data_IF_544310277232
#
_entry.id   IF_544310277232
#
_cell.length_a   1.000
_cell.length_b   1.000
_cell.length_c   1.000
_cell.angle_alpha   90.00
_cell.angle_beta   90.00
_cell.angle_gamma   90.00
#
_symmetry.space_group_name_H-M   'P 1'
#
loop_
_entity.id
_entity.type
_entity.pdbx_description
1 polymer ?
#
# COMPACT_ATOMS: atom_id res chain seq x y z
N UNK A 1 8.08 27.99 28.66
CA UNK A 1 7.22 26.67 28.37
C UNK A 1 7.37 27.15 26.65
N UNK A 2 7.92 26.62 25.88
CA UNK A 2 8.51 26.73 24.58
C UNK A 2 7.04 25.69 24.16
N UNK A 3 5.82 26.76 23.29
CA UNK A 3 4.82 25.64 22.49
C UNK A 3 5.42 25.25 21.63
N UNK A 4 5.70 23.88 20.96
CA UNK A 4 5.86 22.89 19.95
C UNK A 4 4.92 22.68 19.08
N UNK A 5 4.70 23.97 18.11
CA UNK A 5 3.66 23.29 17.27
C UNK A 5 3.98 22.27 16.50
N UNK A 6 2.98 21.43 16.65
CA UNK A 6 3.31 19.64 15.98
C UNK A 6 3.27 20.05 14.10
N UNK A 7 3.98 20.01 13.36
CA UNK A 7 3.56 20.07 12.29
C UNK A 7 3.03 18.68 11.49
N UNK A 8 1.91 18.82 10.98
CA UNK A 8 0.88 17.62 10.98
C UNK A 8 1.46 17.41 9.13
N UNK A 9 2.94 16.56 8.76
CA UNK A 9 2.95 15.67 7.49
C UNK A 9 2.10 15.43 6.92
N UNK A 10 2.29 15.43 5.35
CA UNK A 10 0.89 15.10 4.77
C UNK A 10 0.49 13.68 4.99
N UNK A 11 -0.74 13.38 4.76
CA UNK A 11 -1.08 11.74 4.99
C UNK A 11 -0.65 11.09 4.25
N UNK A 12 0.02 11.07 3.14
CA UNK A 12 0.88 10.45 2.18
C UNK A 12 2.25 10.73 2.16
N UNK A 13 2.58 9.69 2.32
CA UNK A 13 4.48 9.80 2.46
C UNK A 13 5.29 8.74 2.27
N UNK A 14 5.95 8.56 1.42
CA UNK A 14 7.34 8.07 1.49
C UNK A 14 8.62 8.52 1.54
N UNK A 15 9.43 8.19 3.37
CA UNK A 15 9.95 8.82 3.92
C UNK A 15 11.37 7.57 3.86
N UNK A 16 12.45 7.88 3.26
CA UNK A 16 13.65 7.67 3.23
C UNK A 16 14.39 7.63 4.81
N UNK A 17 15.04 6.06 5.72
CA UNK A 17 15.88 6.90 6.81
C UNK A 17 16.95 6.05 6.96
N UNK A 18 17.92 6.23 7.87
CA UNK A 18 18.94 5.05 8.08
C UNK A 18 19.64 5.47 9.66
N UNK A 19 19.94 4.41 9.90
CA UNK A 19 20.12 3.97 11.53
C UNK A 19 22.03 4.73 11.63
N UNK A 20 21.65 6.16 12.44
CA UNK A 20 23.35 5.98 12.43
C UNK A 20 23.65 4.71 13.36
N UNK A 21 25.16 5.04 12.94
CA UNK A 21 26.68 4.13 13.20
C UNK A 21 26.38 2.27 12.52
N UNK A 22 25.03 2.00 11.98
CA UNK A 22 25.02 0.89 11.40
C UNK A 22 24.63 0.64 10.08
N UNK A 23 24.86 0.10 9.48
CA UNK A 23 24.68 -0.34 7.95
C UNK A 23 23.67 -0.83 7.21
N UNK A 24 22.52 -0.39 8.20
CA UNK A 24 21.10 -0.10 7.26
C UNK A 24 19.96 1.21 7.23
N UNK A 25 19.50 0.98 6.04
CA UNK A 25 18.70 1.91 5.28
C UNK A 25 17.20 1.11 5.27
N UNK A 26 16.51 2.16 5.48
CA UNK A 26 15.09 1.86 5.50
C UNK A 26 14.13 3.00 4.43
N UNK A 27 13.39 2.56 4.18
CA UNK A 27 11.77 3.65 3.73
C UNK A 27 10.69 3.20 5.16
N UNK A 28 9.76 4.14 5.53
CA UNK A 28 8.23 4.47 5.62
C UNK A 28 7.54 4.71 5.22
N UNK A 29 6.36 4.46 4.89
CA UNK A 29 5.46 4.79 3.95
C UNK A 29 4.68 5.32 4.97
N UNK A 30 3.44 5.89 4.94
CA UNK A 30 2.32 6.82 5.35
C UNK A 30 1.41 6.71 4.20
N UNK A 31 0.59 5.89 4.30
CA UNK A 31 -0.72 5.79 3.09
C UNK A 31 -1.98 6.47 3.99
N UNK A 32 -2.40 7.95 3.63
CA UNK A 32 -4.10 8.06 4.23
C UNK A 32 -5.38 8.37 2.82
N UNK A 33 -4.90 9.46 2.10
CA UNK A 33 -6.27 9.42 1.37
C UNK A 33 -5.92 8.83 -0.24
N UNK A 34 -4.80 8.57 -0.84
CA UNK A 34 -4.58 7.50 -1.61
C UNK A 34 -4.67 6.08 -1.47
N UNK A 35 -4.83 5.41 -0.32
CA UNK A 35 -4.79 4.04 -0.12
C UNK A 35 -6.83 4.00 -0.13
N UNK A 36 -7.20 5.13 0.88
CA UNK A 36 -8.55 5.20 1.39
C UNK A 36 -9.32 5.09 -0.04
N UNK A 37 -8.99 6.09 -0.96
CA UNK A 37 -9.47 5.92 -2.67
C UNK A 37 -9.58 4.79 -3.29
N UNK A 38 -8.37 4.19 -3.40
CA UNK A 38 -8.22 2.71 -4.08
C UNK A 38 -8.95 2.02 -3.37
N UNK A 39 -9.25 1.86 -2.00
CA UNK A 39 -10.22 0.68 -1.09
C UNK A 39 -11.67 1.27 -1.25
N UNK A 40 -12.26 2.43 -1.26
CA UNK A 40 -13.15 3.07 -1.18
C UNK A 40 -14.14 2.68 -2.90
N UNK A 41 -13.33 2.62 -3.43
CA UNK A 41 -13.61 2.34 -5.30
C UNK A 41 -14.51 1.18 -5.61
N UNK A 42 -14.61 0.22 -4.37
CA UNK A 42 -15.17 -0.81 -4.58
C UNK A 42 -15.14 -1.10 -3.30
N UNK A 43 -16.80 -1.68 -3.16
CA UNK A 43 -17.53 -2.62 -1.56
C UNK A 43 -16.57 -3.78 -1.05
N UNK A 44 -15.25 -3.65 -1.11
CA UNK A 44 -14.10 -4.96 -0.67
C UNK A 44 -14.72 -5.15 0.95
N UNK A 45 -14.80 -6.35 1.04
CA UNK A 45 -14.85 -6.97 2.52
C UNK A 45 -13.22 -7.04 3.02
N UNK A 46 -13.53 -6.57 4.47
CA UNK A 46 -12.69 -5.66 5.17
C UNK A 46 -11.03 -6.76 4.84
N UNK A 47 -10.94 -8.28 4.81
CA UNK A 47 -9.51 -8.96 4.56
C UNK A 47 -9.33 -8.36 2.87
N UNK A 48 -10.41 -8.48 2.43
CA UNK A 48 -9.90 -7.81 0.75
C UNK A 48 -9.07 -6.78 0.58
N UNK A 49 -9.93 -6.03 1.22
CA UNK A 49 -9.33 -4.44 1.44
C UNK A 49 -7.97 -4.71 2.38
N UNK A 50 -7.75 -5.21 3.54
CA UNK A 50 -6.38 -5.11 3.95
C UNK A 50 -5.49 -5.53 3.44
N UNK A 51 -5.57 -6.71 2.50
CA UNK A 51 -4.92 -7.46 1.42
C UNK A 51 -4.16 -6.42 0.57
N UNK A 52 -5.11 -5.91 -0.28
CA UNK A 52 -4.97 -4.48 -1.65
C UNK A 52 -4.09 -3.25 -0.70
N UNK A 53 -4.58 -3.22 0.16
CA UNK A 53 -3.97 -1.76 1.36
C UNK A 53 -2.22 -2.45 1.18
N UNK A 54 -2.00 -3.42 1.89
CA UNK A 54 -0.43 -3.98 1.97
C UNK A 54 0.05 -4.26 0.33
N UNK A 55 -0.96 -4.68 -0.27
CA UNK A 55 0.15 -4.68 -1.90
C UNK A 55 0.16 -3.39 -2.51
N UNK A 56 -0.81 -2.40 -1.86
CA UNK A 56 -0.35 -0.37 -2.29
C UNK A 56 1.01 0.17 -1.27
N UNK A 57 0.61 -0.43 -0.17
CA UNK A 57 2.19 -0.07 0.76
C UNK A 57 3.75 -0.65 0.07
N UNK A 58 3.30 -1.67 -0.26
CA UNK A 58 4.69 -2.51 -1.01
C UNK A 58 4.85 -1.78 -1.90
N UNK A 59 4.14 -1.48 -3.10
CA UNK A 59 3.83 -1.00 -4.57
C UNK A 59 5.10 0.70 -3.92
N UNK A 60 4.58 1.20 -3.17
CA UNK A 60 4.46 2.43 -2.79
C UNK A 60 6.19 2.66 -1.98
N UNK A 61 6.57 1.43 -1.36
CA UNK A 61 7.81 1.56 -0.73
C UNK A 61 8.93 1.14 -1.92
N UNK A 62 9.00 0.21 -2.74
CA UNK A 62 9.76 -0.34 -3.84
C UNK A 62 9.48 0.66 -5.17
N UNK A 63 8.53 1.07 -5.46
CA UNK A 63 8.15 2.03 -6.59
C UNK A 63 9.20 3.93 -6.05
N UNK A 64 8.91 3.92 -5.02
CA UNK A 64 9.23 5.00 -4.52
C UNK A 64 10.82 5.07 -4.41
N UNK A 65 11.54 4.14 -4.68
CA UNK A 65 13.60 3.49 -4.42
C UNK A 65 13.65 3.42 -6.07
N UNK A 66 13.06 3.25 -7.69
CA UNK A 66 13.18 3.30 -8.49
C UNK A 66 14.20 4.89 -8.96
N UNK A 67 14.96 4.71 -9.49
CA UNK A 67 15.83 6.33 -10.20
C UNK A 67 15.83 6.02 -11.50
N UNK A 68 15.00 5.59 -12.03
CA UNK A 68 14.51 5.48 -13.46
C UNK A 68 13.10 6.03 -13.64
N UNK A 69 12.67 6.30 -15.09
CA UNK A 69 11.54 6.88 -15.22
C UNK A 69 10.59 5.81 -15.71
N UNK A 70 9.64 5.00 -14.92
CA UNK A 70 8.93 3.88 -15.29
C UNK A 70 7.94 3.51 -14.66
N UNK A 71 7.65 2.23 -14.40
CA UNK A 71 6.18 1.20 -13.40
C UNK A 71 6.64 0.30 -12.97
N UNK A 72 6.46 0.15 -11.21
CA UNK A 72 6.57 -0.92 -10.69
C UNK A 72 4.90 -1.49 -10.73
N UNK A 73 5.19 -2.77 -10.73
CA UNK A 73 3.61 -3.80 -10.71
C UNK A 73 4.07 -4.57 -9.87
N UNK A 74 3.28 -4.79 -8.68
CA UNK A 74 3.29 -6.18 -7.60
C UNK A 74 1.77 -6.77 -7.90
N UNK A 75 2.23 -7.58 -8.12
CA UNK A 75 0.91 -8.76 -8.24
C UNK A 75 1.05 -10.51 -7.82
N UNK A 76 -0.03 -10.68 -7.55
CA UNK A 76 0.01 -12.04 -7.10
C UNK A 76 -1.40 -12.42 -7.69
N UNK A 77 -1.58 -14.12 -7.67
CA UNK A 77 -2.36 -14.36 -7.81
C UNK A 77 -2.71 -16.23 -7.55
N UNK A 78 -3.86 -16.13 -7.41
CA UNK A 78 -3.60 -18.22 -6.93
C UNK A 78 -5.01 -18.88 -6.44
N UNK A 79 -5.84 -19.83 -6.40
CA UNK A 79 -6.54 -20.58 -6.05
C UNK A 79 -7.22 -20.07 -5.17
N UNK A 80 -7.00 -19.35 -3.97
CA UNK A 80 -7.95 -18.76 -2.60
C UNK A 80 -8.99 -17.94 -2.90
N UNK A 81 -9.25 -17.28 -1.65
CA UNK A 81 -10.43 -16.46 -1.50
C UNK A 81 -10.07 -15.54 -2.50
N UNK A 82 -8.96 -14.81 -2.36
CA UNK A 82 -8.45 -13.20 -3.38
C UNK A 82 -7.99 -14.53 -4.39
N UNK A 83 -8.68 -14.29 -5.56
CA UNK A 83 -7.57 -14.73 -6.92
C UNK A 83 -6.52 -13.97 -7.20
N UNK A 84 -6.75 -12.94 -7.19
CA UNK A 84 -5.80 -12.04 -7.74
C UNK A 84 -5.99 -10.17 -7.44
N UNK A 85 -4.68 -9.77 -6.78
CA UNK A 85 -4.24 -8.72 -6.36
C UNK A 85 -3.13 -8.19 -7.26
N UNK A 86 -3.35 -6.88 -7.41
CA UNK A 86 -2.20 -5.90 -8.27
C UNK A 86 -2.24 -4.32 -7.74
N UNK A 87 -1.10 -4.02 -7.38
CA UNK A 87 -1.04 -2.46 -7.01
C UNK A 87 0.47 -2.27 -8.53
N UNK A 88 -0.19 -1.11 -9.03
CA UNK A 88 0.72 -0.53 -9.49
C UNK A 88 1.60 1.35 -9.33
N UNK A 89 2.86 1.58 -8.98
CA UNK A 89 3.18 2.35 -8.88
C UNK A 89 4.15 3.12 -9.97
N UNK A 90 4.15 4.34 -10.53
CA UNK A 90 4.14 4.76 -11.40
C UNK A 90 5.20 6.07 -10.58
N UNK A 91 6.04 5.76 -11.52
CA UNK A 91 7.68 6.64 -10.66
C UNK A 91 6.95 8.38 -10.77
N UNK A 92 6.19 8.66 -11.86
CA UNK A 92 5.22 10.89 -11.43
C UNK A 92 4.40 10.60 -10.31
N UNK A 93 4.43 9.14 -9.50
CA UNK A 93 3.94 9.06 -8.29
C UNK A 93 2.17 8.92 -8.31
N UNK A 94 1.75 8.59 -9.33
CA UNK A 94 0.64 7.78 -9.14
C UNK A 94 0.64 6.24 -8.24
N UNK A 95 -0.17 6.02 -7.66
CA UNK A 95 -0.41 4.62 -7.24
C UNK A 95 -2.25 3.71 -7.73
N UNK A 96 -2.21 3.07 -8.27
CA UNK A 96 -3.07 2.25 -8.65
C UNK A 96 -3.17 0.83 -7.83
N UNK A 97 -4.34 0.25 -7.08
CA UNK A 97 -4.64 -1.35 -6.98
C UNK A 97 -5.90 -1.57 -7.23
N UNK A 98 -6.20 -2.87 -7.18
CA UNK A 98 -6.95 -3.75 -7.56
C UNK A 98 -7.11 -5.21 -7.58
N UNK A 99 -8.08 -5.80 -6.08
CA UNK A 99 -8.30 -6.63 -5.83
C UNK A 99 -9.59 -7.81 -6.83
N UNK A 100 -9.26 -9.27 -6.97
CA UNK A 100 -10.30 -9.90 -8.02
C UNK A 100 -10.91 -10.99 -6.62
N UNK A 101 -11.85 -11.17 -5.92
CA UNK A 101 -11.78 -12.17 -4.80
C UNK A 101 -13.10 -13.07 -5.21
N UNK A 102 -13.54 -14.03 -4.93
CA UNK A 102 -14.54 -15.08 -4.93
C UNK A 102 -15.53 -14.67 -3.33
N UNK A 103 -16.72 -14.00 -3.46
CA UNK A 103 -17.05 -13.52 -2.14
C UNK A 103 -17.67 -14.55 -1.39
N UNK A 104 -18.16 -15.55 -2.11
CA UNK A 104 -18.66 -17.04 -1.32
C UNK A 104 -17.39 -17.52 -0.28
N UNK A 105 -16.58 -17.49 -0.59
CA UNK A 105 -14.91 -18.12 -0.10
C UNK A 105 -14.06 -16.76 0.67
N UNK A 106 -14.14 -15.63 0.42
CA UNK A 106 -14.14 -14.74 1.38
C UNK A 106 -15.06 -14.56 3.05
N UNK A 107 -16.58 -14.90 2.51
CA UNK A 107 -17.61 -15.07 3.51
C UNK A 107 -17.26 -16.38 4.60
N UNK A 108 -17.09 -17.14 4.38
CA UNK A 108 -16.83 -18.82 4.77
C UNK A 108 -15.31 -18.25 5.74
N UNK A 109 -14.64 -17.21 5.47
CA UNK A 109 -13.35 -16.89 6.44
C UNK A 109 -13.92 -15.99 7.49
N UNK A 110 -15.04 -15.03 7.49
CA UNK A 110 -15.37 -14.45 8.39
C UNK A 110 -16.12 -14.99 9.68
N UNK A 111 -16.89 -16.40 9.20
CA UNK A 111 -17.85 -17.25 10.18
C UNK A 111 -16.87 -18.61 10.39
N UNK A 112 -15.36 -18.42 10.64
CA UNK A 112 -14.37 -19.13 11.54
C UNK A 112 -13.53 -18.51 12.12
#
# INVERSE_FOLDING_TARGET
MSDIALQIAPDDIVAPFQIEGESVRGRLVRMGAAVHEIISGHDYPEPVANLLGEACALAALVGSSLKFDGRLIVQAQGDGPVRYVVADYDTSGSLRGYCRFDEEKVAELETG
#
